data_IF_977634226460
#
_entry.id   IF_977634226460
#
_cell.length_a   1.000
_cell.length_b   1.000
_cell.length_c   1.000
_cell.angle_alpha   90.00
_cell.angle_beta   90.00
_cell.angle_gamma   90.00
#
_symmetry.space_group_name_H-M   'P 1'
#
loop_
_entity.id
_entity.type
_entity.pdbx_description
1 polymer ?
#
# COMPACT_ATOMS: atom_id res chain seq x y z
N UNK A 1 -12.58 4.54 -62.93
CA UNK A 1 -12.10 5.48 -62.47
C UNK A 1 -12.30 5.65 -60.86
N UNK A 2 -11.52 5.13 -60.75
CA UNK A 2 -11.31 4.76 -59.20
C UNK A 2 -11.02 5.66 -58.12
N UNK A 3 -12.21 6.19 -57.29
CA UNK A 3 -11.60 7.20 -56.38
C UNK A 3 -11.08 6.49 -55.11
N UNK A 4 -9.75 6.03 -54.78
CA UNK A 4 -9.49 6.02 -53.36
C UNK A 4 -9.95 7.55 -52.35
N UNK A 5 -10.50 6.81 -51.21
CA UNK A 5 -10.80 7.91 -50.07
C UNK A 5 -9.50 7.26 -49.26
N UNK A 6 -8.93 8.31 -48.84
CA UNK A 6 -7.86 8.39 -47.91
C UNK A 6 -8.69 8.66 -46.50
N UNK A 7 -8.44 7.54 -46.10
CA UNK A 7 -9.11 8.07 -44.42
C UNK A 7 -8.00 8.64 -44.06
N UNK A 8 -8.06 9.67 -43.29
CA UNK A 8 -6.76 10.29 -42.62
C UNK A 8 -6.96 10.27 -41.53
N UNK A 9 -6.71 8.85 -40.73
CA UNK A 9 -6.46 8.26 -39.28
C UNK A 9 -6.02 9.45 -38.44
N UNK A 10 -7.17 10.50 -38.07
CA UNK A 10 -6.65 11.48 -36.95
C UNK A 10 -5.81 10.79 -35.97
N UNK A 11 -4.93 10.66 -35.84
CA UNK A 11 -4.05 10.41 -34.49
C UNK A 11 -4.41 11.21 -33.56
N UNK A 12 -5.22 11.11 -32.55
CA UNK A 12 -5.83 11.54 -31.20
C UNK A 12 -4.71 11.80 -30.65
N UNK A 13 -3.90 13.12 -30.90
CA UNK A 13 -2.98 13.52 -29.72
C UNK A 13 -3.37 13.53 -28.29
N UNK A 14 -2.89 12.97 -27.50
CA UNK A 14 -3.27 12.88 -25.85
C UNK A 14 -2.83 13.92 -25.70
N UNK A 15 -3.28 15.49 -25.48
CA UNK A 15 -2.51 16.07 -25.05
C UNK A 15 -2.61 16.10 -23.23
N UNK A 16 -1.84 15.65 -22.61
CA UNK A 16 -1.23 15.99 -21.58
C UNK A 16 -1.09 17.28 -20.60
N UNK A 17 -2.00 17.70 -20.22
CA UNK A 17 -2.28 19.18 -19.61
C UNK A 17 -1.95 18.81 -18.36
N UNK A 18 -0.72 18.91 -17.54
CA UNK A 18 -0.72 18.85 -16.10
C UNK A 18 -1.35 20.57 -15.33
N UNK A 19 -2.16 20.25 -14.51
CA UNK A 19 -2.40 21.30 -13.84
C UNK A 19 -1.74 22.48 -13.41
N UNK A 20 -0.08 22.14 -13.54
CA UNK A 20 0.71 22.86 -12.36
C UNK A 20 2.16 23.37 -13.77
N UNK A 21 2.71 24.38 -13.42
CA UNK A 21 3.51 24.75 -14.33
C UNK A 21 4.93 23.76 -13.75
N UNK A 22 5.57 23.90 -14.54
CA UNK A 22 6.27 22.35 -15.12
C UNK A 22 7.28 22.59 -14.22
N UNK A 23 8.35 24.01 -13.92
CA UNK A 23 8.95 24.35 -12.61
C UNK A 23 8.80 24.00 -11.44
N UNK A 24 7.05 24.61 -11.19
CA UNK A 24 6.61 24.15 -10.04
C UNK A 24 6.49 23.23 -9.28
N UNK A 25 6.44 21.98 -10.42
CA UNK A 25 6.35 20.43 -10.14
C UNK A 25 7.64 19.78 -9.85
N UNK A 26 8.99 20.07 -10.58
CA UNK A 26 10.22 20.26 -10.22
C UNK A 26 10.47 20.42 -8.79
N UNK A 27 9.73 21.49 -8.46
CA UNK A 27 10.26 22.58 -7.07
C UNK A 27 9.54 21.10 -6.17
N UNK A 28 7.99 21.18 -6.14
CA UNK A 28 7.65 20.12 -5.77
C UNK A 28 8.71 18.88 -5.22
N UNK A 29 9.00 18.21 -5.91
CA UNK A 29 9.92 16.71 -6.19
C UNK A 29 11.04 17.25 -5.87
N UNK A 30 11.66 17.98 -6.09
CA UNK A 30 13.04 18.43 -5.09
C UNK A 30 13.01 18.47 -3.60
N UNK A 31 11.48 19.27 -3.18
CA UNK A 31 11.43 19.40 -1.94
C UNK A 31 10.81 18.45 -1.05
N UNK A 32 9.99 17.19 -1.93
CA UNK A 32 9.56 15.79 -1.26
C UNK A 32 10.63 15.26 -1.08
N UNK A 33 11.89 15.29 -1.58
CA UNK A 33 12.89 13.92 -2.38
C UNK A 33 13.52 14.93 -0.64
N UNK A 34 13.86 16.07 -0.99
CA UNK A 34 14.54 16.40 0.43
C UNK A 34 13.90 16.26 1.84
N UNK A 35 12.97 16.27 2.08
CA UNK A 35 12.01 15.89 3.26
C UNK A 35 11.62 14.55 3.46
N UNK A 36 11.70 13.47 2.35
CA UNK A 36 11.71 12.08 2.33
C UNK A 36 13.42 11.89 3.09
N UNK A 37 14.48 12.72 2.42
CA UNK A 37 15.80 12.39 3.46
C UNK A 37 16.01 12.75 4.44
N UNK A 38 15.47 13.86 5.25
CA UNK A 38 15.55 14.76 6.27
C UNK A 38 15.06 13.46 7.00
N UNK A 39 13.62 13.18 7.26
CA UNK A 39 12.76 12.35 7.92
C UNK A 39 13.64 10.85 7.74
N UNK A 40 13.81 10.26 6.93
CA UNK A 40 14.59 9.27 7.02
C UNK A 40 15.68 8.76 7.58
N UNK A 41 16.52 10.09 7.62
CA UNK A 41 17.71 10.01 8.49
C UNK A 41 18.18 10.43 10.24
N UNK A 42 16.38 11.37 10.22
CA UNK A 42 16.00 11.94 11.61
C UNK A 42 15.60 9.84 12.36
N UNK A 43 14.52 9.74 11.65
CA UNK A 43 14.28 8.74 12.20
C UNK A 43 15.15 7.26 12.48
N UNK A 44 15.85 7.26 10.90
CA UNK A 44 16.85 6.13 11.76
C UNK A 44 17.89 6.50 12.30
N UNK A 45 18.83 7.59 12.67
CA UNK A 45 18.87 7.77 13.93
C UNK A 45 18.52 7.35 14.84
N UNK A 46 17.15 7.61 15.39
CA UNK A 46 16.54 7.39 16.87
C UNK A 46 16.45 5.99 16.61
N UNK A 47 16.05 4.93 15.88
CA UNK A 47 15.60 3.55 15.78
C UNK A 47 17.57 3.26 15.76
N UNK A 48 18.23 3.32 15.02
CA UNK A 48 19.50 3.28 15.20
C UNK A 48 20.38 3.45 17.55
N UNK A 49 19.90 4.25 17.75
CA UNK A 49 19.88 4.54 19.34
C UNK A 49 18.96 3.65 20.04
N UNK A 50 17.63 3.69 19.91
CA UNK A 50 17.08 2.08 20.29
C UNK A 50 17.28 0.75 20.51
N UNK A 51 17.56 0.72 19.72
CA UNK A 51 18.39 -0.59 19.23
C UNK A 51 19.93 -0.81 19.82
N UNK A 52 20.63 0.25 19.75
CA UNK A 52 21.99 0.16 20.84
C UNK A 52 21.62 0.02 22.40
N UNK A 53 20.41 0.97 22.51
CA UNK A 53 19.80 0.96 24.21
C UNK A 53 19.52 -0.23 25.02
N UNK A 54 18.56 -1.16 23.40
CA UNK A 54 18.77 -2.80 24.04
C UNK A 54 20.25 -3.59 23.58
N UNK A 55 20.85 -3.24 23.54
CA UNK A 55 22.33 -4.27 23.76
C UNK A 55 23.14 -4.72 22.20
N UNK A 56 21.87 -4.10 21.17
CA UNK A 56 22.52 -4.40 19.71
C UNK A 56 23.81 -3.95 19.63
N UNK A 57 24.31 -4.71 18.73
CA UNK A 57 25.89 -4.12 18.01
C UNK A 57 25.11 -3.04 16.93
N UNK A 58 26.16 -2.23 16.76
CA UNK A 58 26.31 -1.37 15.48
C UNK A 58 25.38 -1.52 14.76
N UNK A 59 26.46 -2.50 13.79
CA UNK A 59 25.70 -2.68 12.81
C UNK A 59 24.27 -3.47 12.36
N UNK A 60 24.02 -4.25 13.61
CA UNK A 60 22.82 -5.02 13.45
C UNK A 60 21.55 -3.85 14.35
N UNK A 61 22.23 -2.54 15.16
CA UNK A 61 21.03 -1.66 15.14
C UNK A 61 20.96 -1.04 13.44
N UNK A 62 21.63 -0.69 12.76
CA UNK A 62 21.77 -0.13 11.59
C UNK A 62 20.55 -0.98 10.35
N UNK A 63 21.18 -2.38 10.55
CA UNK A 63 20.11 -3.10 9.79
C UNK A 63 18.56 -3.27 9.76
N UNK A 64 18.44 -3.31 11.25
CA UNK A 64 17.18 -2.93 12.06
C UNK A 64 16.52 -1.90 11.63
N UNK A 65 16.99 -0.57 11.93
CA UNK A 65 16.52 0.52 11.60
C UNK A 65 16.34 0.70 10.14
N UNK A 66 17.31 0.25 9.11
CA UNK A 66 17.33 0.14 8.05
C UNK A 66 15.96 -0.85 7.51
N UNK A 67 15.60 -1.94 7.75
CA UNK A 67 14.45 -2.43 7.72
C UNK A 67 13.13 -2.13 7.89
N UNK A 68 13.08 -1.29 9.19
CA UNK A 68 11.78 -0.71 10.03
C UNK A 68 11.53 0.50 8.85
N UNK A 69 12.41 0.95 8.45
CA UNK A 69 12.03 2.26 7.82
C UNK A 69 12.31 2.11 6.23
N UNK A 70 13.26 1.31 5.76
CA UNK A 70 13.10 1.43 4.11
C UNK A 70 12.48 0.38 3.83
N UNK A 71 12.69 -0.93 4.19
CA UNK A 71 12.18 -1.99 3.92
C UNK A 71 10.45 -2.16 4.45
N UNK A 72 10.17 -1.58 5.31
CA UNK A 72 8.38 -1.27 5.23
C UNK A 72 8.48 -0.06 4.32
N UNK A 73 8.39 -0.08 3.83
CA UNK A 73 8.32 1.84 2.63
C UNK A 73 8.29 0.71 1.84
N UNK A 74 9.61 0.26 1.19
CA UNK A 74 9.24 -0.31 -0.18
C UNK A 74 8.51 -1.29 -0.04
N UNK A 75 8.16 -2.16 0.97
CA UNK A 75 7.50 -3.84 0.84
C UNK A 75 6.06 -3.29 1.32
N UNK A 76 6.22 -2.15 1.33
CA UNK A 76 4.22 -1.51 1.59
C UNK A 76 3.33 -1.58 0.27
N UNK A 77 4.26 -1.50 -0.82
CA UNK A 77 2.84 -2.09 -2.00
C UNK A 77 2.88 -3.58 -2.27
N UNK A 78 3.42 -4.68 -1.32
CA UNK A 78 3.09 -5.93 -1.43
C UNK A 78 2.36 -6.46 -0.58
N UNK A 79 0.56 -6.69 -1.08
CA UNK A 79 0.20 -7.38 -0.66
C UNK A 79 -0.09 -8.77 -0.81
N UNK A 80 -0.01 -9.97 0.93
CA UNK A 80 -0.14 -11.00 0.01
C UNK A 80 -1.57 -11.54 0.94
N UNK A 81 -2.61 -11.63 -0.32
CA UNK A 81 -3.73 -12.73 -0.12
C UNK A 81 -3.82 -13.56 0.62
N UNK A 82 -4.45 -13.66 1.87
CA UNK A 82 -5.09 -14.81 2.79
C UNK A 82 -6.46 -15.02 3.08
N UNK A 83 -7.43 -14.23 2.39
CA UNK A 83 -8.21 -15.07 2.33
C UNK A 83 -9.62 -14.02 1.27
N UNK A 84 -10.46 -15.02 0.71
CA UNK A 84 -11.20 -14.18 0.12
C UNK A 84 -12.51 -14.77 0.39
N UNK A 85 -13.27 -13.60 0.81
CA UNK A 85 -14.95 -13.61 1.34
C UNK A 85 -15.68 -13.75 0.25
N UNK A 86 -16.73 -14.29 -0.26
CA UNK A 86 -17.80 -14.35 -1.40
C UNK A 86 -18.80 -14.57 -0.49
N UNK A 87 -19.85 -13.32 -1.17
CA UNK A 87 -21.11 -12.98 -0.63
C UNK A 87 -22.40 -12.90 -1.73
N UNK A 88 -23.20 -13.51 -1.88
CA UNK A 88 -24.37 -13.15 -2.89
C UNK A 88 -25.05 -11.50 -2.22
N UNK A 89 -24.74 -10.89 -3.19
CA UNK A 89 -25.34 -9.48 -2.24
C UNK A 89 -26.87 -9.05 -3.79
N UNK A 90 -27.49 -8.53 -2.89
CA UNK A 90 -28.49 -7.85 -4.59
C UNK A 90 -28.33 -6.33 -4.03
N UNK A 91 -28.39 -5.92 -5.95
CA UNK A 91 -27.75 -5.06 -6.15
C UNK A 91 -29.07 -4.31 -6.76
N UNK A 92 -29.36 -2.98 -6.39
CA UNK A 92 -30.00 -2.27 -7.91
C UNK A 92 -29.63 -1.97 -8.94
N UNK A 93 -30.76 -2.29 -9.92
CA UNK A 93 -30.13 -2.69 -11.00
C UNK A 93 -31.47 -1.87 -11.99
N UNK A 94 -31.53 -1.19 -12.64
CA UNK A 94 -32.16 -0.76 -13.86
C UNK A 94 -32.68 -1.68 -15.08
N UNK A 95 -34.03 -1.87 -15.18
CA UNK A 95 -34.50 -3.01 -16.21
C UNK A 95 -35.24 -1.76 -17.03
N UNK A 96 -35.11 -1.94 -18.35
CA UNK A 96 -36.07 -1.32 -18.91
C UNK A 96 -36.93 -2.75 -19.82
N UNK A 97 -38.00 -2.13 -19.92
CA UNK A 97 -39.44 -2.38 -20.46
C UNK A 97 -39.93 -1.72 -21.36
N UNK A 98 -40.31 -1.93 -22.66
CA UNK A 98 -41.05 -1.30 -23.79
C UNK A 98 -42.58 -1.71 -23.74
N UNK A 99 -43.20 -0.28 -23.69
CA UNK A 99 -44.83 -0.20 -23.69
C UNK A 99 -44.98 0.76 -24.63
N UNK A 100 -45.76 0.27 -25.46
CA UNK A 100 -46.18 1.22 -26.64
C UNK A 100 -44.75 1.76 -27.76
N UNK A 101 -43.38 1.00 -27.55
CA UNK A 101 -42.38 1.42 -28.15
C UNK A 101 -41.82 2.58 -27.13
N UNK A 102 -42.49 2.99 -25.83
CA UNK A 102 -41.78 4.01 -25.23
C UNK A 102 -40.81 2.85 -23.91
N UNK A 103 -39.46 3.34 -24.01
CA UNK A 103 -38.95 2.68 -22.86
C UNK A 103 -39.01 3.07 -21.65
N UNK A 104 -39.39 2.11 -20.79
CA UNK A 104 -40.07 2.64 -19.36
C UNK A 104 -38.74 1.92 -18.52
N UNK A 105 -38.48 2.45 -17.12
CA UNK A 105 -37.59 1.91 -16.35
C UNK A 105 -38.19 2.00 -14.92
N UNK A 106 -37.47 0.27 -14.80
CA UNK A 106 -38.28 -0.31 -13.19
C UNK A 106 -36.89 -1.01 -12.42
N UNK A 107 -37.10 0.15 -11.12
CA UNK A 107 -35.72 -0.56 -10.41
C UNK A 107 -36.33 -2.14 -10.35
N UNK A 108 -35.02 -2.78 -9.95
CA UNK A 108 -35.37 -4.21 -9.66
C UNK A 108 -34.02 -4.57 -9.01
N UNK A 109 -33.90 -5.96 -8.20
CA UNK A 109 -32.67 -6.33 -7.59
C UNK A 109 -32.48 -7.58 -8.89
N UNK A 110 -30.83 -7.42 -8.96
CA UNK A 110 -30.21 -8.32 -9.11
C UNK A 110 -29.23 -9.23 -7.77
N UNK A 111 -28.91 -10.65 -8.21
CA UNK A 111 -28.20 -11.01 -7.33
C UNK A 111 -26.78 -10.94 -8.17
N UNK A 112 -25.63 -10.39 -7.54
CA UNK A 112 -24.20 -10.45 -8.18
C UNK A 112 -23.75 -11.16 -7.06
N UNK A 113 -22.54 -11.85 -7.07
CA UNK A 113 -21.30 -12.67 -6.35
C UNK A 113 -20.55 -11.75 -5.75
N UNK A 114 -20.08 -11.13 -5.13
CA UNK A 114 -19.37 -10.17 -4.37
C UNK A 114 -17.78 -10.69 -3.55
N UNK A 115 -17.02 -10.17 -4.41
CA UNK A 115 -15.79 -11.09 -3.60
C UNK A 115 -14.85 -10.12 -3.21
N UNK A 116 -14.37 -10.14 -1.93
CA UNK A 116 -13.68 -9.50 -1.37
C UNK A 116 -12.40 -10.12 -0.83
N UNK A 117 -11.72 -10.06 -0.82
CA UNK A 117 -9.87 -9.97 -0.71
C UNK A 117 -9.18 -9.31 0.51
N UNK A 118 -9.22 -10.31 1.70
CA UNK A 118 -8.30 -10.03 2.37
C UNK A 118 -6.85 -10.13 2.62
N UNK A 119 -6.03 -8.97 2.60
CA UNK A 119 -4.67 -9.32 2.41
C UNK A 119 -3.82 -8.81 3.59
N UNK A 120 -2.72 -9.00 3.73
CA UNK A 120 -2.10 -8.89 4.79
C UNK A 120 -0.52 -8.16 3.76
N UNK A 121 -0.64 -6.89 4.55
CA UNK A 121 0.33 -6.01 4.19
C UNK A 121 2.14 -6.08 3.86
N UNK A 122 3.30 -6.40 3.27
CA UNK A 122 4.42 -6.77 3.92
C UNK A 122 4.80 -5.83 4.47
N UNK A 123 5.16 -4.93 3.90
CA UNK A 123 5.98 -3.69 4.65
C UNK A 123 5.21 -3.09 6.18
N UNK A 124 4.19 -3.11 6.07
CA UNK A 124 3.62 -2.70 6.74
C UNK A 124 3.00 -3.03 8.27
N UNK A 125 2.77 -4.79 8.20
CA UNK A 125 2.34 -5.39 8.96
C UNK A 125 4.07 -6.63 9.74
N UNK A 126 4.27 -7.34 8.08
CA UNK A 126 4.79 -8.58 8.31
C UNK A 126 6.17 -7.84 9.03
N UNK A 127 6.86 -7.18 8.50
CA UNK A 127 8.56 -6.18 8.54
C UNK A 127 8.22 -6.12 10.67
N UNK A 128 7.37 -5.35 10.68
CA UNK A 128 7.24 -4.56 12.00
C UNK A 128 6.68 -5.96 12.94
N UNK A 129 6.07 -6.66 12.70
CA UNK A 129 5.39 -8.14 13.56
C UNK A 129 6.73 -8.90 13.77
N UNK A 130 7.93 -9.31 12.36
CA UNK A 130 9.00 -9.53 12.96
C UNK A 130 10.06 -8.85 13.39
N UNK A 131 10.14 -8.52 13.73
CA UNK A 131 11.02 -7.21 14.50
C UNK A 131 10.65 -7.07 16.07
N UNK A 132 9.28 -6.97 16.20
CA UNK A 132 9.23 -7.04 17.52
C UNK A 132 8.48 -8.53 18.52
N UNK A 133 8.92 -9.32 17.40
CA UNK A 133 9.03 -10.76 17.91
C UNK A 133 10.47 -11.29 18.33
N UNK A 134 11.35 -10.89 17.36
CA UNK A 134 12.58 -10.83 17.06
C UNK A 134 12.96 -10.17 18.78
N UNK A 135 12.16 -8.72 19.26
CA UNK A 135 12.48 -8.07 20.29
C UNK A 135 11.99 -9.13 21.32
N UNK A 136 10.74 -9.49 21.42
CA UNK A 136 10.36 -10.42 22.58
C UNK A 136 11.24 -11.55 23.03
N UNK A 137 11.86 -12.28 21.77
CA UNK A 137 12.74 -13.11 22.20
C UNK A 137 13.92 -13.05 22.68
N UNK A 138 14.23 -12.22 22.30
CA UNK A 138 15.70 -11.44 22.95
C UNK A 138 15.30 -10.98 24.73
N UNK A 139 14.51 -10.94 24.67
CA UNK A 139 13.84 -9.84 26.09
C UNK A 139 13.92 -11.46 27.11
N UNK A 140 13.39 -12.07 26.52
CA UNK A 140 12.78 -13.54 27.07
C UNK A 140 13.91 -14.38 27.14
N UNK A 141 14.87 -14.63 26.44
CA UNK A 141 16.22 -15.19 26.35
C UNK A 141 17.30 -14.03 27.61
N UNK A 142 16.91 -13.19 27.84
CA UNK A 142 17.51 -12.36 29.05
C UNK A 142 17.09 -13.02 30.77
N UNK A 143 18.70 -13.27 31.14
CA UNK A 143 18.55 -14.20 32.24
C UNK A 143 18.07 -13.72 33.75
N UNK A 144 17.39 -12.10 33.60
CA UNK A 144 17.10 -12.14 34.76
C UNK A 144 15.26 -11.69 34.31
N UNK A 145 14.79 -11.96 33.20
CA UNK A 145 13.60 -12.23 33.03
C UNK A 145 13.36 -13.37 33.08
N UNK A 146 13.74 -14.51 33.00
CA UNK A 146 13.57 -16.01 33.18
C UNK A 146 13.26 -16.44 34.61
N UNK A 147 14.26 -15.62 35.87
CA UNK A 147 13.93 -15.85 36.62
C UNK A 147 12.64 -15.19 37.46
N UNK A 148 12.83 -14.28 36.66
CA UNK A 148 11.35 -13.54 37.36
C UNK A 148 9.77 -14.09 36.78
N UNK A 149 9.99 -14.69 35.36
CA UNK A 149 8.83 -15.83 35.38
C UNK A 149 8.61 -16.88 35.46
N UNK A 150 10.20 -17.76 35.75
CA UNK A 150 9.50 -18.85 36.66
C UNK A 150 9.97 -18.67 38.19
N UNK A 151 10.21 -17.44 38.93
CA UNK A 151 9.63 -16.97 40.27
C UNK A 151 8.02 -17.02 40.30
N UNK A 152 7.15 -16.61 38.83
CA UNK A 152 5.85 -16.34 39.56
C UNK A 152 4.90 -17.44 38.91
#
# INVERSE_FOLDING_TARGET
MGENFYEEEEEEKVIFYTPFHSLLFLLMIIFGVFMFLMMFFWWSSAFIILFRTLGFRFSESVLFAFAVIFFSAALSIVNIPVYRIVKEIEVPSIRYIVFFGIPYTIPTFIRRRRVMTVAINVGGAVIPILISLFLILKILTFPYCQRVLLAA
#
